data_IF_736674036806
#
_entry.id   IF_736674036806
#
_cell.length_a   1.000
_cell.length_b   1.000
_cell.length_c   1.000
_cell.angle_alpha   90.00
_cell.angle_beta   90.00
_cell.angle_gamma   90.00
#
_symmetry.space_group_name_H-M   'P 1'
#
loop_
_entity.id
_entity.type
_entity.pdbx_description
1 polymer ?
#
# COMPACT_ATOMS: atom_id res chain seq x y z
N UNK A 1 -7.92 -9.61 8.33
CA UNK A 1 -8.65 -8.92 7.35
C UNK A 1 -7.72 -9.89 6.01
N UNK A 2 -8.69 -10.19 5.58
CA UNK A 2 -8.77 -10.77 4.03
C UNK A 2 -7.55 -9.62 3.33
N UNK A 3 -7.71 -9.62 1.98
CA UNK A 3 -7.35 -8.92 0.77
C UNK A 3 -9.06 -8.18 0.19
N UNK A 4 -8.74 -7.28 -0.29
CA UNK A 4 -10.07 -6.28 -0.01
C UNK A 4 -10.50 -6.85 -1.43
N UNK A 5 -12.10 -7.01 -1.53
CA UNK A 5 -12.99 -7.44 -2.40
C UNK A 5 -12.35 -7.40 -3.93
N UNK A 6 -12.03 -6.01 -4.00
CA UNK A 6 -11.84 -5.12 -5.52
C UNK A 6 -10.89 -5.93 -5.98
N UNK A 7 -9.90 -6.71 -5.00
CA UNK A 7 -8.68 -6.90 -6.25
C UNK A 7 -8.76 -8.54 -6.39
N UNK A 8 -9.63 -8.95 -5.75
CA UNK A 8 -9.74 -10.33 -5.59
C UNK A 8 -11.48 -11.01 -6.52
N UNK A 9 -12.02 -10.07 -6.58
CA UNK A 9 -13.12 -10.20 -7.53
C UNK A 9 -13.03 -9.55 -8.73
N UNK A 10 -12.33 -8.70 -9.35
CA UNK A 10 -11.75 -7.54 -10.57
C UNK A 10 -10.88 -7.74 -10.64
N UNK A 11 -9.91 -7.04 -9.88
CA UNK A 11 -8.44 -6.76 -10.40
C UNK A 11 -7.55 -7.83 -10.69
N UNK A 12 -7.65 -8.99 -10.06
CA UNK A 12 -6.88 -10.07 -10.01
C UNK A 12 -7.13 -11.09 -11.60
N UNK A 13 -8.86 -11.16 -10.96
CA UNK A 13 -9.28 -12.10 -12.38
C UNK A 13 -9.23 -11.27 -13.92
N UNK A 14 -9.43 -10.08 -13.69
CA UNK A 14 -8.32 -9.21 -14.79
C UNK A 14 -7.81 -9.14 -15.46
N UNK A 15 -6.03 -9.27 -14.41
CA UNK A 15 -5.04 -9.50 -14.71
C UNK A 15 -4.87 -10.86 -15.24
N UNK A 16 -5.58 -11.98 -14.51
CA UNK A 16 -4.69 -13.41 -15.41
C UNK A 16 -5.42 -13.06 -16.55
N UNK A 17 -6.49 -12.85 -17.39
CA UNK A 17 -6.79 -12.97 -18.48
C UNK A 17 -6.07 -11.86 -19.45
N UNK A 18 -6.03 -11.10 -18.42
CA UNK A 18 -4.74 -10.21 -19.76
C UNK A 18 -3.55 -11.12 -19.54
N UNK A 19 -3.17 -11.53 -18.75
CA UNK A 19 -1.76 -12.24 -18.85
C UNK A 19 -2.08 -13.94 -19.87
N UNK A 20 -3.03 -14.43 -20.22
CA UNK A 20 -3.28 -15.34 -20.98
C UNK A 20 -3.37 -14.24 -22.31
N UNK A 21 -3.63 -13.34 -22.77
CA UNK A 21 -3.57 -13.07 -24.16
C UNK A 21 -2.38 -12.89 -24.92
N UNK A 22 -0.90 -13.24 -23.58
CA UNK A 22 -0.04 -13.39 -24.57
C UNK A 22 -0.12 -14.57 -25.58
N UNK A 23 0.61 -14.59 -26.67
CA UNK A 23 1.03 -15.47 -27.63
C UNK A 23 2.05 -16.44 -27.48
N UNK A 24 3.15 -15.93 -26.23
CA UNK A 24 4.07 -16.54 -25.82
C UNK A 24 3.59 -17.34 -24.68
N UNK A 25 3.65 -18.40 -24.19
CA UNK A 25 3.45 -19.05 -23.36
C UNK A 25 4.94 -18.49 -21.78
N UNK A 26 5.60 -18.42 -22.04
CA UNK A 26 6.51 -17.93 -21.44
C UNK A 26 6.38 -16.21 -20.82
N UNK A 27 5.84 -15.26 -21.61
CA UNK A 27 5.29 -14.12 -20.96
C UNK A 27 4.08 -14.33 -20.25
N UNK A 28 3.39 -15.41 -20.69
CA UNK A 28 1.80 -15.58 -19.96
C UNK A 28 2.72 -16.16 -18.74
N UNK A 29 3.12 -17.03 -18.45
CA UNK A 29 3.85 -17.31 -16.92
C UNK A 29 4.62 -15.78 -16.21
N UNK A 30 4.87 -15.28 -16.79
CA UNK A 30 6.20 -13.95 -16.52
C UNK A 30 5.13 -13.44 -16.01
N UNK A 31 4.29 -13.00 -16.58
CA UNK A 31 2.57 -12.01 -16.36
C UNK A 31 2.26 -12.60 -15.51
N UNK A 32 1.72 -14.15 -15.19
CA UNK A 32 1.05 -14.95 -13.85
C UNK A 32 1.85 -14.64 -12.26
N UNK A 33 3.40 -14.67 -12.78
CA UNK A 33 4.40 -14.72 -11.78
C UNK A 33 4.13 -13.14 -10.66
N UNK A 34 4.04 -12.45 -11.85
CA UNK A 34 4.67 -10.53 -11.65
C UNK A 34 2.78 -10.32 -11.26
N UNK A 35 2.01 -10.89 -10.65
CA UNK A 35 0.61 -10.73 -10.62
C UNK A 35 1.01 -11.68 -9.13
N UNK A 36 0.99 -12.71 -8.91
CA UNK A 36 1.30 -13.19 -7.74
C UNK A 36 2.18 -12.58 -7.01
N UNK A 37 3.49 -12.34 -7.38
CA UNK A 37 4.76 -11.59 -6.61
C UNK A 37 3.72 -10.41 -6.01
N UNK A 38 3.26 -9.30 -7.00
CA UNK A 38 2.52 -8.15 -6.63
C UNK A 38 1.36 -7.78 -5.70
N UNK A 39 0.35 -9.25 -5.80
CA UNK A 39 -0.74 -9.40 -4.83
C UNK A 39 -0.83 -10.28 -4.03
N UNK A 40 0.82 -10.82 -3.65
CA UNK A 40 0.79 -11.18 -2.60
C UNK A 40 -0.14 -13.19 -2.42
N UNK A 41 -0.24 -13.54 -4.27
CA UNK A 41 -0.46 -14.89 -4.16
C UNK A 41 0.21 -15.97 -3.86
N UNK A 42 -0.40 -17.86 -3.81
CA UNK A 42 0.27 -18.78 -3.74
C UNK A 42 1.39 -18.87 -4.25
N UNK A 43 2.67 -19.74 -3.88
CA UNK A 43 3.50 -20.54 -4.70
C UNK A 43 2.48 -21.59 -5.69
N UNK A 44 1.46 -22.24 -4.85
CA UNK A 44 1.00 -22.96 -5.75
C UNK A 44 0.15 -22.71 -7.18
N UNK A 45 -0.36 -20.84 -7.05
CA UNK A 45 -0.70 -20.51 -8.05
C UNK A 45 0.31 -20.05 -9.27
N UNK A 46 1.59 -19.45 -8.29
CA UNK A 46 3.09 -19.35 -9.52
C UNK A 46 3.07 -20.52 -9.96
N UNK A 47 3.15 -21.73 -9.37
CA UNK A 47 3.93 -22.82 -10.34
C UNK A 47 2.69 -23.14 -11.49
N UNK A 48 1.58 -22.19 -11.37
CA UNK A 48 0.38 -22.75 -12.84
C UNK A 48 -0.66 -23.33 -12.18
N UNK A 49 -1.05 -22.81 -10.96
CA UNK A 49 -2.39 -23.54 -10.18
C UNK A 49 -3.36 -22.52 -10.80
N UNK A 50 -4.35 -23.32 -10.18
CA UNK A 50 -5.91 -22.06 -10.20
C UNK A 50 -6.14 -21.56 -9.21
N UNK A 51 -6.51 -19.87 -9.11
CA UNK A 51 -6.74 -19.25 -8.09
C UNK A 51 -7.72 -19.61 -7.45
N UNK A 52 -6.98 -19.90 -5.89
CA UNK A 52 -7.79 -20.70 -4.92
C UNK A 52 -8.40 -19.75 -3.77
N UNK A 53 -9.84 -20.30 -3.17
CA UNK A 53 -10.20 -19.05 -2.39
C UNK A 53 -9.13 -18.80 -1.03
N UNK A 54 -8.22 -19.76 -1.07
CA UNK A 54 -6.79 -20.13 -0.10
C UNK A 54 -5.87 -18.77 -0.59
N UNK A 55 -5.79 -18.69 -1.73
CA UNK A 55 -4.75 -17.89 -2.13
C UNK A 55 -5.56 -16.61 -2.07
N UNK A 56 -6.50 -15.99 -1.39
CA UNK A 56 -7.13 -14.58 -1.80
C UNK A 56 -7.32 -14.39 0.11
N UNK A 57 -7.26 -15.75 0.72
CA UNK A 57 -7.57 -15.04 2.12
C UNK A 57 -6.31 -15.27 3.28
N UNK A 58 -5.95 -13.87 3.33
CA UNK A 58 -4.41 -13.97 3.90
C UNK A 58 -4.08 -14.26 5.62
N UNK A 59 -5.09 -15.99 5.78
CA UNK A 59 -5.08 -16.49 7.04
C UNK A 59 -3.98 -17.23 7.52
N UNK A 60 -3.51 -18.04 6.28
CA UNK A 60 -2.69 -19.10 6.26
C UNK A 60 -1.12 -18.44 6.14
N UNK A 61 -0.56 -18.37 7.13
CA UNK A 61 0.81 -17.97 7.68
C UNK A 61 1.95 -18.62 6.74
N UNK A 62 2.09 -19.96 5.74
CA UNK A 62 3.15 -20.77 5.61
C UNK A 62 2.87 -20.69 4.24
N UNK A 63 1.86 -20.66 3.67
CA UNK A 63 1.77 -20.94 1.68
C UNK A 63 1.48 -19.21 0.63
N UNK A 64 1.19 -17.93 1.58
CA UNK A 64 1.01 -17.08 0.89
C UNK A 64 1.90 -16.33 0.72
N UNK A 65 2.05 -15.68 -0.16
CA UNK A 65 3.67 -14.34 -0.25
C UNK A 65 2.74 -13.11 0.60
N UNK A 66 3.92 -12.52 1.86
CA UNK A 66 3.59 -11.53 1.91
C UNK A 66 3.27 -10.49 1.52
N UNK A 67 1.96 -9.48 2.07
CA UNK A 67 1.88 -8.21 1.06
C UNK A 67 2.97 -7.18 1.35
N UNK A 68 3.53 -6.90 -0.06
CA UNK A 68 4.92 -5.98 -0.35
C UNK A 68 3.79 -4.60 -0.23
N UNK A 69 4.18 -3.72 1.03
CA UNK A 69 3.97 -2.29 0.63
C UNK A 69 4.42 -1.42 -0.47
N UNK A 70 5.78 -1.69 -0.54
CA UNK A 70 6.47 -0.93 -1.65
C UNK A 70 5.93 -1.70 -2.52
N UNK A 71 5.35 -2.38 -3.24
CA UNK A 71 4.93 -2.64 -4.65
C UNK A 71 3.64 -1.83 -5.61
N UNK A 72 3.77 -0.49 -4.81
CA UNK A 72 2.59 0.41 -5.42
C UNK A 72 2.91 0.54 -7.05
N UNK A 73 4.53 1.20 -7.38
CA UNK A 73 4.41 0.83 -8.70
C UNK A 73 4.07 -0.12 -9.59
N UNK A 74 4.56 -0.97 -8.94
CA UNK A 74 4.58 -2.74 -10.23
C UNK A 74 2.94 -2.80 -10.24
N UNK A 75 1.78 -2.87 -9.15
CA UNK A 75 1.31 -2.49 -9.19
C UNK A 75 -0.03 -1.30 -10.20
N UNK A 76 1.04 -0.39 -9.97
CA UNK A 76 0.25 0.63 -11.13
C UNK A 76 0.21 0.03 -12.42
N UNK A 77 1.51 -0.28 -12.81
CA UNK A 77 2.09 -0.89 -14.15
C UNK A 77 1.36 -1.75 -14.33
N UNK A 78 0.89 -2.97 -13.73
CA UNK A 78 0.03 -4.04 -14.09
C UNK A 78 -1.18 -3.34 -14.64
N UNK A 79 -1.35 -2.42 -13.74
CA UNK A 79 -2.91 -2.27 -14.03
C UNK A 79 -3.36 -1.58 -15.24
N UNK A 80 -1.98 -0.48 -15.55
CA UNK A 80 -2.29 0.18 -16.79
C UNK A 80 -1.84 -0.57 -17.86
N UNK A 81 -0.95 -1.67 -17.92
CA UNK A 81 -0.54 -2.49 -19.09
C UNK A 81 -2.06 -3.49 -18.86
N UNK A 82 -2.58 -3.94 -18.21
CA UNK A 82 -4.01 -4.48 -18.32
C UNK A 82 -5.35 -3.72 -18.22
N UNK A 83 -5.18 -2.35 -19.01
CA UNK A 83 -6.14 -1.90 -19.06
C UNK A 83 -7.31 -1.53 -17.96
N UNK A 84 -6.90 -1.68 -16.81
CA UNK A 84 -7.61 -0.97 -15.81
C UNK A 84 -7.81 0.03 -15.47
N UNK A 85 -7.03 0.89 -15.57
CA UNK A 85 -7.34 2.44 -15.32
C UNK A 85 -7.53 3.17 -16.62
N UNK A 86 -8.08 4.75 -15.79
CA UNK A 86 -8.50 5.58 -17.47
C UNK A 86 -7.11 5.96 -18.41
N UNK A 87 -6.43 5.74 -18.08
CA UNK A 87 -5.08 6.31 -18.38
C UNK A 87 -4.15 5.56 -19.44
N UNK A 88 -4.27 4.30 -19.17
CA UNK A 88 -3.89 2.91 -20.00
C UNK A 88 -4.68 3.22 -21.54
N UNK A 89 -3.80 3.23 -22.58
CA UNK A 89 -4.35 3.17 -24.07
C UNK A 89 -5.49 1.94 -24.45
N UNK A 90 -5.70 0.77 -23.50
CA UNK A 90 -6.50 -0.09 -24.05
C UNK A 90 -7.57 -0.51 -23.11
N UNK A 91 -8.06 0.83 -22.51
CA UNK A 91 -9.50 1.09 -21.71
C UNK A 91 -10.13 1.44 -22.23
N UNK A 92 -11.55 1.05 -21.40
CA UNK A 92 -11.51 -0.55 -20.62
C UNK A 92 -11.42 -1.95 -20.97
N UNK A 93 -10.93 -2.42 -20.16
CA UNK A 93 -10.10 -3.82 -20.83
C UNK A 93 -11.40 -4.81 -21.95
N UNK A 94 -11.09 -5.24 -22.78
CA UNK A 94 -12.69 -5.88 -23.82
C UNK A 94 -12.18 -7.06 -23.22
N UNK A 95 -11.29 -7.74 -22.12
CA UNK A 95 -11.57 -9.29 -21.68
C UNK A 95 -12.94 -9.54 -21.61
N UNK A 96 -13.65 -10.97 -22.55
CA UNK A 96 -14.95 -11.10 -21.90
C UNK A 96 -14.92 -11.55 -20.64
N UNK A 97 -14.26 -12.14 -19.94
CA UNK A 97 -14.90 -13.09 -18.64
C UNK A 97 -15.44 -12.30 -17.61
N UNK A 98 -14.83 -10.93 -17.30
CA UNK A 98 -14.81 -9.72 -16.61
C UNK A 98 -15.28 -9.01 -16.75
N UNK A 99 -16.84 -8.47 -16.27
CA UNK A 99 -17.41 -7.39 -16.38
C UNK A 99 -16.99 -6.35 -15.26
N UNK A 100 -16.75 -5.29 -15.74
CA UNK A 100 -16.23 -4.44 -14.38
C UNK A 100 -17.65 -3.70 -14.51
N UNK A 101 -17.33 -3.61 -12.36
CA UNK A 101 -18.67 -2.75 -12.44
C UNK A 101 -18.89 -0.80 -12.87
N UNK A 102 -19.80 -0.88 -12.82
CA UNK A 102 -20.66 0.54 -13.32
C UNK A 102 -19.88 1.76 -12.31
N UNK A 103 -19.22 1.39 -11.69
CA UNK A 103 -18.62 2.53 -10.24
C UNK A 103 -17.66 2.19 -10.17
N UNK A 104 -16.54 1.32 -11.39
CA UNK A 104 -15.16 0.98 -11.03
C UNK A 104 -14.51 2.20 -11.36
N UNK A 105 -14.64 3.05 -12.47
CA UNK A 105 -14.07 4.47 -12.31
C UNK A 105 -13.95 5.12 -11.23
N UNK A 106 -14.84 4.86 -9.88
CA UNK A 106 -14.86 5.61 -8.72
C UNK A 106 -14.14 4.62 -7.97
N UNK A 107 -13.89 3.57 -8.13
CA UNK A 107 -13.05 2.81 -7.16
C UNK A 107 -11.67 2.93 -7.74
N UNK A 108 -11.19 2.76 -8.44
CA UNK A 108 -9.75 2.97 -8.71
C UNK A 108 -9.22 5.05 -8.95
N UNK A 109 -10.27 5.78 -8.35
CA UNK A 109 -9.89 6.89 -8.72
C UNK A 109 -9.81 7.70 -9.58
N UNK A 110 -9.96 9.33 -9.18
CA UNK A 110 -9.84 9.81 -10.50
C UNK A 110 -8.88 10.06 -12.09
N UNK A 111 -9.59 9.73 -12.75
CA UNK A 111 -8.33 10.17 -14.31
C UNK A 111 -7.50 10.55 -13.69
N UNK A 112 -5.85 10.76 -14.35
CA UNK A 112 -5.21 11.52 -14.17
C UNK A 112 -4.25 11.95 -15.41
N UNK A 113 -3.92 13.59 -15.80
CA UNK A 113 -3.45 13.71 -17.18
C UNK A 113 -2.18 13.13 -16.85
N UNK A 114 -1.75 12.56 -18.26
CA UNK A 114 -0.13 12.19 -18.72
C UNK A 114 0.10 10.81 -17.61
N UNK A 115 0.91 10.73 -17.04
CA UNK A 115 1.50 10.01 -16.12
C UNK A 115 1.71 10.19 -15.06
N UNK A 116 0.86 11.66 -14.69
CA UNK A 116 0.61 11.74 -12.93
C UNK A 116 0.69 10.78 -11.64
N UNK A 117 -0.01 9.70 -12.47
CA UNK A 117 -0.67 8.92 -11.48
C UNK A 117 1.09 7.88 -11.42
N UNK A 118 1.60 7.58 -12.18
CA UNK A 118 2.84 6.88 -12.41
C UNK A 118 3.76 7.68 -11.35
N UNK A 119 4.06 9.47 -11.69
CA UNK A 119 4.58 9.56 -10.85
C UNK A 119 4.48 9.31 -8.83
N UNK A 120 3.05 9.50 -8.80
CA UNK A 120 2.62 9.87 -7.76
C UNK A 120 2.88 7.40 -6.81
N UNK A 121 2.72 6.89 -7.68
CA UNK A 121 2.94 5.46 -7.47
C UNK A 121 4.20 5.36 -7.15
N UNK A 122 5.21 5.89 -8.11
CA UNK A 122 6.88 5.51 -7.73
C UNK A 122 7.37 6.82 -6.86
N UNK A 123 6.62 7.88 -6.46
CA UNK A 123 6.75 8.27 -5.29
C UNK A 123 6.51 7.58 -3.44
N UNK A 124 5.08 7.03 -3.75
CA UNK A 124 4.61 6.19 -2.37
C UNK A 124 5.66 5.01 -2.74
N UNK A 125 6.17 4.80 -3.62
CA UNK A 125 6.94 3.14 -3.46
C UNK A 125 7.73 3.75 -2.89
N UNK A 126 8.65 4.55 -3.01
CA UNK A 126 9.99 4.66 -2.70
C UNK A 126 9.85 5.37 -1.51
N UNK A 127 8.44 5.90 -0.99
CA UNK A 127 8.38 6.84 0.50
C UNK A 127 8.13 5.17 1.34
N UNK A 128 7.41 4.35 0.53
CA UNK A 128 7.33 3.12 1.75
C UNK A 128 8.66 2.48 1.79
N UNK A 129 9.65 1.87 0.92
CA UNK A 129 10.86 1.38 0.99
C UNK A 129 11.91 1.93 1.98
N UNK A 130 11.53 3.94 2.25
CA UNK A 130 12.36 4.40 3.08
C UNK A 130 11.90 4.68 4.04
N UNK A 131 10.60 4.79 4.50
CA UNK A 131 10.24 4.08 6.11
C UNK A 131 10.72 3.26 6.64
N UNK A 132 10.88 2.21 6.47
CA UNK A 132 11.46 1.18 7.18
C UNK A 132 12.58 1.17 7.79
N UNK A 133 13.49 2.60 7.39
CA UNK A 133 14.83 2.82 7.39
C UNK A 133 15.11 3.95 8.06
N UNK A 134 14.30 5.04 7.71
CA UNK A 134 14.15 5.88 7.95
C UNK A 134 13.36 6.93 8.92
N UNK A 135 12.60 7.44 9.85
CA UNK A 135 11.77 8.19 10.56
C UNK A 135 11.34 9.25 9.86
N UNK A 136 10.93 9.21 8.19
CA UNK A 136 10.45 10.05 7.72
C UNK A 136 9.52 10.53 8.28
N UNK A 137 8.35 10.02 8.90
CA UNK A 137 7.59 10.53 9.52
C UNK A 137 7.28 11.65 10.50
N UNK A 138 9.22 11.71 11.13
CA UNK A 138 8.99 13.43 11.97
C UNK A 138 8.86 14.50 10.83
N UNK A 139 9.69 14.59 9.82
CA UNK A 139 8.86 15.82 9.26
C UNK A 139 7.36 15.99 8.15
N UNK A 140 6.93 15.00 8.94
CA UNK A 140 5.65 15.09 8.30
C UNK A 140 4.37 15.53 8.79
N UNK A 141 4.66 15.00 10.02
CA UNK A 141 3.54 15.41 11.03
C UNK A 141 3.76 17.12 11.26
N UNK A 142 2.67 17.72 12.07
CA UNK A 142 2.59 18.84 13.06
C UNK A 142 3.75 19.32 14.32
N UNK A 143 4.23 19.66 14.60
CA UNK A 143 4.90 19.64 15.90
C UNK A 143 3.99 19.26 17.29
N UNK A 144 2.47 19.24 17.02
CA UNK A 144 2.00 18.70 17.80
C UNK A 144 1.01 17.72 17.55
N UNK A 145 0.52 17.05 17.85
CA UNK A 145 -0.54 15.74 17.52
C UNK A 145 -1.15 14.73 18.47
N UNK A 146 -2.28 14.26 18.42
CA UNK A 146 -2.48 13.37 18.87
C UNK A 146 -2.03 11.94 18.62
N UNK A 147 -1.93 10.64 19.41
CA UNK A 147 -1.41 9.39 19.01
C UNK A 147 -2.35 8.87 17.68
N UNK A 148 -3.22 9.01 17.49
CA UNK A 148 -4.24 8.96 16.63
C UNK A 148 -4.01 9.26 15.05
N UNK A 149 -3.85 10.86 15.09
CA UNK A 149 -3.25 10.91 13.90
C UNK A 149 -1.68 10.77 13.57
N UNK A 150 -0.66 10.52 14.26
CA UNK A 150 0.26 9.49 14.70
C UNK A 150 0.20 8.54 13.68
N UNK A 151 -0.82 7.16 14.45
CA UNK A 151 -1.08 6.39 13.61
C UNK A 151 -1.35 6.21 12.27
N UNK A 152 -2.91 6.73 12.38
CA UNK A 152 -3.50 7.35 10.73
C UNK A 152 -2.12 7.71 10.14
N UNK A 153 -0.89 8.42 10.05
CA UNK A 153 0.18 8.78 9.16
C UNK A 153 0.52 7.78 8.52
N UNK A 154 1.22 7.04 9.68
CA UNK A 154 1.94 5.99 9.67
C UNK A 154 1.27 5.01 8.88
N UNK A 155 -0.09 4.56 9.18
CA UNK A 155 -0.90 3.17 8.66
C UNK A 155 -1.23 4.05 6.77
N UNK A 156 -1.18 5.29 6.82
CA UNK A 156 -1.30 5.63 5.29
C UNK A 156 0.05 5.64 4.33
N UNK A 157 0.93 6.40 4.97
CA UNK A 157 2.44 6.09 4.61
C UNK A 157 2.81 4.78 4.60
N UNK A 158 2.63 3.55 5.54
CA UNK A 158 3.05 2.02 5.36
C UNK A 158 2.19 1.60 4.26
N UNK A 159 1.12 2.03 4.68
CA UNK A 159 0.19 0.84 3.70
C UNK A 159 -0.36 -0.39 4.68
N UNK A 160 0.23 -0.29 6.03
CA UNK A 160 -0.54 -1.50 6.80
C UNK A 160 -1.30 -1.07 7.95
N UNK A 161 -2.27 -1.56 7.95
CA UNK A 161 -3.01 -1.13 9.25
C UNK A 161 -2.31 -2.28 10.55
N UNK A 162 -1.92 -0.30 11.91
CA UNK A 162 -1.65 -1.04 13.24
C UNK A 162 -2.90 -0.87 14.33
N UNK A 163 -2.32 -2.01 14.80
CA UNK A 163 -2.80 -2.88 16.17
C UNK A 163 -2.64 -1.45 17.16
N UNK A 164 -3.67 -0.40 17.67
CA UNK A 164 -4.00 0.44 18.54
C UNK A 164 -2.78 0.25 19.94
N UNK A 165 -3.28 -1.14 19.76
CA UNK A 165 -2.45 -1.39 21.85
C UNK A 165 -0.77 -1.71 21.37
N UNK A 166 -0.45 -2.43 20.21
CA UNK A 166 0.46 -2.55 19.66
C UNK A 166 1.88 -1.10 19.56
N UNK A 167 1.22 -0.11 18.45
CA UNK A 167 1.25 0.88 18.40
C UNK A 167 1.60 1.98 19.49
N UNK A 168 0.86 1.69 20.27
CA UNK A 168 1.69 2.33 21.38
C UNK A 168 2.63 1.66 21.99
N UNK A 169 2.36 0.63 22.54
CA UNK A 169 3.42 -0.24 23.19
C UNK A 169 4.80 0.56 22.17
N UNK A 170 4.71 0.64 21.13
CA UNK A 170 6.16 0.39 20.62
C UNK A 170 6.43 2.17 20.41
N UNK A 171 5.75 3.00 20.29
CA UNK A 171 5.86 4.51 20.78
C UNK A 171 6.51 4.76 21.83
N UNK A 172 6.14 4.03 23.42
CA UNK A 172 6.39 4.06 24.24
C UNK A 172 8.35 3.15 24.70
N UNK A 173 8.29 2.10 24.17
CA UNK A 173 9.19 1.29 24.64
C UNK A 173 10.60 1.96 23.38
N UNK A 174 10.43 2.67 22.41
CA UNK A 174 11.28 3.18 22.36
C UNK A 174 11.57 4.89 22.45
N UNK A 175 10.15 5.35 23.43
CA UNK A 175 10.62 6.85 23.63
C UNK A 175 10.13 7.49 22.41
N UNK A 176 9.78 7.73 21.27
CA UNK A 176 10.33 8.96 20.35
C UNK A 176 8.98 9.83 20.63
N UNK A 177 8.01 9.89 21.51
CA UNK A 177 7.18 10.98 22.01
C UNK A 177 7.48 11.05 23.15
N UNK A 178 6.70 12.45 23.84
CA UNK A 178 6.66 13.25 24.70
C UNK A 178 5.11 13.62 24.89
N UNK A 179 4.84 13.69 26.05
CA UNK A 179 3.20 14.43 26.13
C UNK A 179 3.61 15.87 26.26
N UNK A 180 2.74 16.62 25.87
CA UNK A 180 3.37 18.19 25.99
C UNK A 180 2.37 18.78 27.23
N UNK A 181 1.11 18.06 28.17
CA UNK A 181 0.87 18.35 28.87
C UNK A 181 -0.63 18.72 28.61
N UNK A 182 -0.63 19.10 27.39
CA UNK A 182 -2.00 20.22 26.75
C UNK A 182 -2.88 18.90 25.76
N UNK A 183 -4.02 18.85 25.95
CA UNK A 183 -5.12 17.98 25.30
C UNK A 183 -6.08 18.86 23.91
N UNK A 184 -6.44 18.18 23.11
CA UNK A 184 -7.14 18.72 21.98
C UNK A 184 -8.25 19.31 22.01
N UNK A 185 -8.96 20.75 21.85
CA UNK A 185 -10.32 20.88 21.57
C UNK A 185 -10.86 19.88 20.77
N UNK A 186 -11.38 19.05 21.15
CA UNK A 186 -12.65 18.23 20.51
C UNK A 186 -13.59 18.74 20.07
N UNK A 187 -14.03 19.05 18.91
CA UNK A 187 -15.29 19.42 19.14
C UNK A 187 -16.49 18.28 19.18
N UNK A 188 -16.09 16.59 19.25
CA UNK A 188 -16.86 15.23 19.79
C UNK A 188 -16.18 14.73 20.27
N UNK A 189 -16.25 14.34 22.11
CA UNK A 189 -15.61 13.20 22.40
C UNK A 189 -15.02 13.54 23.33
N UNK A 190 -14.09 12.86 24.24
CA UNK A 190 -13.20 12.78 25.30
C UNK A 190 -11.71 14.04 24.81
N UNK A 191 -11.57 14.70 25.42
CA UNK A 191 -10.21 15.43 24.73
C UNK A 191 -9.33 14.17 24.71
N UNK A 192 -8.28 14.75 23.72
CA UNK A 192 -7.43 13.32 23.57
C UNK A 192 -6.07 14.58 24.12
N UNK A 193 -5.19 13.70 24.39
CA UNK A 193 -3.72 14.23 24.55
C UNK A 193 -2.92 14.40 23.61
N UNK A 194 -2.33 15.60 24.01
CA UNK A 194 -1.02 16.08 22.16
C UNK A 194 0.10 15.78 22.89
N UNK A 195 1.00 15.31 22.27
CA UNK A 195 2.15 14.60 22.03
C UNK A 195 3.14 15.31 21.34
N UNK A 196 4.14 15.61 21.17
CA UNK A 196 5.37 15.87 20.21
C UNK A 196 6.48 15.28 19.86
N UNK A 197 7.37 14.81 19.14
CA UNK A 197 8.31 14.02 19.10
C UNK A 197 9.18 14.52 20.00
N UNK A 198 10.71 13.65 20.32
CA UNK A 198 11.87 14.64 20.99
C UNK A 198 12.79 14.93 20.15
N UNK A 199 13.35 15.92 20.47
CA UNK A 199 14.18 16.69 20.05
C UNK A 199 15.52 16.42 19.56
N UNK A 200 15.56 14.83 20.28
CA UNK A 200 17.06 14.36 19.92
C UNK A 200 16.62 13.16 18.87
N UNK A 201 15.82 12.97 18.86
CA UNK A 201 15.15 12.15 17.75
C UNK A 201 15.50 12.72 16.49
N UNK A 202 15.13 13.75 16.45
CA UNK A 202 14.88 15.07 15.34
C UNK A 202 16.44 15.18 14.17
N UNK A 203 16.79 15.33 15.94
CA UNK A 203 18.52 15.82 15.06
C UNK A 203 18.99 14.47 15.04
N UNK A 204 19.32 12.98 15.77
CA UNK A 204 19.46 12.23 14.98
C UNK A 204 19.31 12.11 13.71
N UNK A 205 17.61 11.89 13.15
CA UNK A 205 17.17 11.94 12.29
C UNK A 205 17.41 12.91 10.60
N UNK A 206 18.10 14.03 11.03
CA UNK A 206 18.57 15.22 10.38
C UNK A 206 19.85 14.77 10.33
N UNK A 207 20.89 14.50 10.82
CA UNK A 207 22.48 13.81 11.00
C UNK A 207 22.21 12.82 9.82
N UNK A 208 21.48 12.13 10.02
CA UNK A 208 21.40 10.75 9.20
C UNK A 208 21.15 11.15 7.25
N UNK A 209 20.72 12.08 7.34
CA UNK A 209 20.22 13.12 6.64
C UNK A 209 21.35 13.93 5.39
N UNK A 210 21.98 14.08 6.15
CA UNK A 210 23.64 14.83 6.26
C UNK A 210 24.64 14.26 5.42
N UNK A 211 24.97 12.68 5.48
CA UNK A 211 25.55 11.39 5.33
C UNK A 211 25.30 11.31 4.03
N UNK A 212 24.53 11.86 2.82
CA UNK A 212 24.59 11.16 1.72
C UNK A 212 25.44 11.83 0.95
N UNK A 213 26.43 11.12 0.70
CA UNK A 213 27.12 12.06 -0.57
C UNK A 213 26.02 12.13 -1.85
#
# INVERSE_FOLDING_TARGET
DGMPSIITDFIVPVLLEWANTAEDLIVQQRRRQRIGLCWGLSEAFLAGGELTDTDLVGDHAHESREWIAEHVLLRYEMLYEGGLIPEAPNYPPTYQAVVLPDDWSQRIGVPMYYDHRRVIATAISRLRAKIEYRPLIFGLMPDVFTLSQLQQSVEALSGVRLHKQNFRRLLDSQNLVMETGESSSAQRGRPAKLYRFRHDIELQSLLMDSKLP
#
